data_IF_040217848268
#
_entry.id   IF_040217848268
#
_cell.length_a   1.000
_cell.length_b   1.000
_cell.length_c   1.000
_cell.angle_alpha   90.00
_cell.angle_beta   90.00
_cell.angle_gamma   90.00
#
_symmetry.space_group_name_H-M   'P 1'
#
loop_
_entity.id
_entity.type
_entity.pdbx_description
1 polymer ?
#
# COMPACT_ATOMS: atom_id res chain seq x y z
N UNK A 1 -10.99 4.82 17.73
CA UNK A 1 -11.78 6.33 17.02
C UNK A 1 -11.07 7.37 17.86
N UNK A 2 -10.42 8.56 17.30
CA UNK A 2 -10.55 9.67 17.90
C UNK A 2 -10.18 10.51 16.93
N UNK A 3 -11.00 12.05 16.91
CA UNK A 3 -10.79 12.27 15.40
C UNK A 3 -10.65 13.47 15.80
N UNK A 4 -8.89 13.79 14.94
CA UNK A 4 -8.75 15.17 14.56
C UNK A 4 -9.03 15.83 13.93
N UNK A 5 -9.35 16.51 14.18
CA UNK A 5 -10.18 18.10 13.02
C UNK A 5 -9.76 18.89 14.03
N UNK A 6 -8.75 19.92 12.92
CA UNK A 6 -8.77 21.29 13.18
C UNK A 6 -7.95 21.42 11.82
N UNK A 7 -8.62 21.78 10.68
CA UNK A 7 -8.12 23.17 9.52
C UNK A 7 -7.36 22.42 8.87
N UNK A 8 -8.02 21.11 7.80
CA UNK A 8 -7.64 21.71 6.29
C UNK A 8 -9.29 21.48 5.88
N UNK A 9 -8.95 22.86 4.95
CA UNK A 9 -10.20 22.63 4.09
C UNK A 9 -10.66 21.44 3.57
N UNK A 10 -11.76 21.07 3.77
CA UNK A 10 -12.48 19.87 3.00
C UNK A 10 -11.76 19.40 1.80
N UNK A 11 -10.84 19.11 1.38
CA UNK A 11 -10.44 18.65 0.70
C UNK A 11 -11.44 17.57 -0.26
N UNK A 12 -12.49 18.18 -1.16
CA UNK A 12 -13.61 17.77 -2.12
C UNK A 12 -12.94 16.53 -2.86
N UNK A 13 -13.66 15.27 -2.21
CA UNK A 13 -13.34 13.73 -3.29
C UNK A 13 -12.90 14.26 -4.62
N UNK A 14 -12.33 13.88 -5.21
CA UNK A 14 -11.73 14.53 -7.05
C UNK A 14 -13.20 14.38 -7.82
N UNK A 15 -14.10 13.07 -7.37
CA UNK A 15 -15.56 12.83 -8.28
C UNK A 15 -16.32 14.27 -7.47
N UNK A 16 -16.50 14.64 -6.74
CA UNK A 16 -17.05 15.67 -6.19
C UNK A 16 -16.88 17.52 -7.08
N UNK A 17 -15.54 17.09 -7.14
CA UNK A 17 -15.00 18.33 -8.02
C UNK A 17 -16.29 18.50 -9.43
N UNK A 18 -16.45 20.29 -9.79
CA UNK A 18 -16.71 20.65 -10.90
C UNK A 18 -16.41 19.74 -11.75
N UNK A 19 -16.75 19.71 -13.00
CA UNK A 19 -16.78 19.03 -14.51
C UNK A 19 -15.60 19.91 -15.00
N UNK A 20 -15.36 21.53 -14.87
CA UNK A 20 -14.74 22.03 -15.25
C UNK A 20 -12.72 21.83 -14.52
N UNK A 21 -12.89 21.73 -13.07
CA UNK A 21 -12.17 21.42 -12.38
C UNK A 21 -11.10 20.30 -12.90
N UNK A 22 -12.20 19.28 -13.17
CA UNK A 22 -11.96 17.83 -12.92
C UNK A 22 -11.42 18.09 -14.42
N UNK A 23 -11.48 18.11 -15.94
CA UNK A 23 -11.07 18.24 -16.82
C UNK A 23 -9.85 19.32 -16.64
N UNK A 24 -9.80 20.47 -16.03
CA UNK A 24 -8.31 21.33 -16.00
C UNK A 24 -7.37 20.28 -15.83
N UNK A 25 -7.68 19.58 -14.24
CA UNK A 25 -6.72 18.55 -13.87
C UNK A 25 -6.39 17.28 -15.26
N UNK A 26 -7.14 17.22 -15.49
CA UNK A 26 -7.05 16.04 -16.81
C UNK A 26 -5.94 16.44 -17.29
N UNK A 27 -6.29 17.37 -18.03
CA UNK A 27 -5.56 18.68 -19.22
C UNK A 27 -3.82 18.39 -18.53
N UNK A 28 -3.94 19.09 -17.38
CA UNK A 28 -2.50 19.25 -16.55
C UNK A 28 -1.88 18.00 -16.33
N UNK A 29 -2.72 17.09 -16.31
CA UNK A 29 -2.04 15.29 -16.11
C UNK A 29 -1.13 15.07 -16.99
N UNK A 30 -2.41 14.80 -17.87
CA UNK A 30 -1.73 14.95 -19.90
C UNK A 30 -0.56 15.05 -20.09
N UNK A 31 -0.20 16.38 -19.96
CA UNK A 31 1.20 17.12 -20.07
C UNK A 31 1.98 16.96 -19.16
N UNK A 32 1.89 16.21 -17.97
CA UNK A 32 2.93 15.98 -17.00
C UNK A 32 3.39 14.76 -17.66
N UNK A 33 2.84 13.24 -18.01
CA UNK A 33 2.47 12.10 -18.66
C UNK A 33 3.07 12.25 -19.55
N UNK A 34 3.53 13.12 -21.00
CA UNK A 34 4.27 13.37 -21.94
C UNK A 34 5.26 13.95 -21.47
N UNK A 35 5.68 14.81 -20.86
CA UNK A 35 6.81 15.30 -20.25
C UNK A 35 7.38 13.82 -19.53
N UNK A 36 6.81 13.13 -18.92
CA UNK A 36 7.57 11.89 -17.81
C UNK A 36 8.00 11.04 -19.39
N UNK A 37 6.97 10.86 -20.35
CA UNK A 37 7.24 9.39 -21.42
C UNK A 37 9.18 9.16 -21.33
N UNK A 38 9.67 9.57 -21.11
CA UNK A 38 11.36 9.38 -21.46
C UNK A 38 11.65 8.20 -20.46
N UNK A 39 10.76 8.53 -19.20
CA UNK A 39 10.79 7.73 -17.95
C UNK A 39 9.81 6.61 -17.63
N UNK A 40 8.33 7.02 -17.78
CA UNK A 40 7.17 6.12 -18.01
C UNK A 40 6.88 5.55 -18.96
N UNK A 41 7.34 5.67 -20.03
CA UNK A 41 6.30 4.80 -21.56
C UNK A 41 5.32 6.16 -22.01
N UNK A 42 4.83 7.22 -21.53
CA UNK A 42 4.23 7.57 -21.84
C UNK A 42 2.40 7.85 -21.46
N UNK A 43 2.06 6.27 -20.70
CA UNK A 43 0.85 5.90 -19.82
C UNK A 43 0.67 6.24 -19.04
N UNK A 44 1.34 6.41 -18.34
CA UNK A 44 1.55 7.08 -16.70
C UNK A 44 2.90 8.10 -16.32
N UNK A 45 2.29 9.01 -15.07
CA UNK A 45 3.51 9.41 -14.21
C UNK A 45 3.40 8.68 -13.06
N UNK A 46 4.42 9.36 -12.60
CA UNK A 46 4.75 8.89 -10.63
C UNK A 46 5.90 10.17 -10.18
N UNK A 47 5.51 10.03 -9.15
CA UNK A 47 6.45 10.99 -8.37
C UNK A 47 7.70 9.85 -7.72
N UNK A 48 7.29 8.91 -7.38
CA UNK A 48 8.38 8.28 -7.11
C UNK A 48 9.44 7.76 -8.29
N UNK A 49 10.81 6.95 -8.24
CA UNK A 49 11.55 6.13 -9.15
C UNK A 49 11.05 4.66 -9.31
N UNK A 50 10.59 4.53 -10.23
CA UNK A 50 10.39 3.24 -10.25
C UNK A 50 11.73 2.11 -10.49
N UNK A 51 12.92 2.56 -11.63
CA UNK A 51 14.23 1.52 -11.91
C UNK A 51 14.87 2.62 -11.35
N UNK A 52 15.18 2.12 -9.81
CA UNK A 52 16.70 2.63 -9.02
C UNK A 52 17.82 1.83 -9.42
N UNK A 53 18.65 2.09 -9.70
CA UNK A 53 20.04 1.43 -10.25
C UNK A 53 20.30 0.53 -9.21
N UNK A 54 20.56 -0.58 -9.04
CA UNK A 54 21.27 -2.02 -7.70
C UNK A 54 19.75 -1.64 -6.63
N UNK A 55 19.02 -1.42 -7.04
CA UNK A 55 17.79 -1.73 -5.61
C UNK A 55 17.61 -3.32 -5.79
N UNK A 56 17.46 -4.08 -4.86
CA UNK A 56 16.97 -5.32 -5.18
C UNK A 56 15.86 -5.52 -5.49
N UNK A 57 15.10 -6.87 -6.42
CA UNK A 57 13.77 -7.00 -6.99
C UNK A 57 12.40 -7.29 -5.60
N UNK A 58 13.15 -7.41 -4.44
CA UNK A 58 12.28 -7.51 -3.75
C UNK A 58 11.83 -6.18 -2.94
N UNK A 59 12.62 -5.30 -3.33
CA UNK A 59 11.40 -3.75 -3.13
C UNK A 59 11.11 -3.22 -3.92
N UNK A 60 10.80 -4.19 -4.69
CA UNK A 60 9.93 -3.96 -6.13
C UNK A 60 8.86 -4.58 -6.13
N UNK A 61 7.69 -4.27 -5.07
CA UNK A 61 6.69 -4.88 -4.96
C UNK A 61 5.15 -4.14 -4.95
N UNK A 62 5.59 -2.94 -5.06
CA UNK A 62 4.66 -1.78 -5.37
C UNK A 62 5.00 -0.70 -5.62
N UNK A 63 3.94 -0.14 -6.24
CA UNK A 63 3.99 1.43 -6.78
C UNK A 63 2.98 2.12 -6.91
N UNK A 64 3.20 3.78 -6.68
CA UNK A 64 2.38 4.47 -6.79
C UNK A 64 2.26 4.98 -8.19
N UNK A 65 1.01 5.29 -8.72
CA UNK A 65 1.33 5.99 -10.19
C UNK A 65 -0.15 6.50 -10.56
N UNK A 66 -0.20 7.38 -11.36
CA UNK A 66 -1.52 8.44 -11.82
C UNK A 66 -1.60 8.18 -13.49
N UNK A 67 -2.73 7.98 -13.99
CA UNK A 67 -3.37 7.94 -15.24
C UNK A 67 -3.76 8.41 -15.37
N UNK A 68 -4.64 8.42 -16.96
CA UNK A 68 -5.92 9.18 -17.68
C UNK A 68 -7.19 7.81 -17.96
N UNK A 69 -8.07 8.21 -17.41
CA UNK A 69 -9.37 7.45 -17.98
C UNK A 69 -9.35 7.61 -19.46
N UNK A 70 -9.93 6.93 -20.00
CA UNK A 70 -10.77 6.96 -21.17
C UNK A 70 -12.05 8.07 -21.60
N UNK A 71 -12.67 8.39 -20.65
CA UNK A 71 -13.54 9.05 -20.38
C UNK A 71 -12.89 10.46 -20.53
N UNK A 72 -12.19 10.68 -20.45
CA UNK A 72 -11.78 12.27 -20.93
C UNK A 72 -11.31 13.23 -19.83
N UNK A 73 -11.66 12.69 -18.41
CA UNK A 73 -12.22 13.96 -17.22
C UNK A 73 -11.66 13.13 -15.63
N UNK A 74 -11.96 11.59 -16.17
CA UNK A 74 -10.89 11.43 -14.55
C UNK A 74 -9.75 10.56 -14.87
N UNK A 75 -9.20 10.74 -13.30
CA UNK A 75 -7.57 10.81 -12.97
C UNK A 75 -8.03 9.10 -11.96
N UNK A 76 -6.98 8.36 -12.34
CA UNK A 76 -6.85 7.35 -11.57
C UNK A 76 -5.43 7.83 -10.95
N UNK A 77 -5.93 7.13 -9.56
CA UNK A 77 -4.39 7.39 -8.51
C UNK A 77 -4.37 6.33 -8.11
N UNK A 78 -3.45 5.31 -8.60
CA UNK A 78 -3.35 3.93 -8.42
C UNK A 78 -2.05 3.86 -7.55
N UNK A 79 -2.53 2.53 -6.84
CA UNK A 79 -1.29 1.40 -5.92
C UNK A 79 -1.26 0.62 -6.88
N UNK A 80 -0.54 -0.05 -7.41
CA UNK A 80 -0.15 -1.40 -7.59
C UNK A 80 0.54 -2.40 -6.72
N UNK A 81 -0.32 -3.49 -6.41
CA UNK A 81 0.94 -4.49 -5.33
C UNK A 81 1.06 -6.01 -6.19
N UNK A 82 1.80 -6.63 -6.35
CA UNK A 82 2.69 -7.99 -6.67
C UNK A 82 1.35 -8.77 -5.83
N UNK A 83 1.22 -9.70 -6.08
CA UNK A 83 0.35 -11.04 -5.33
C UNK A 83 0.97 -11.13 -4.12
N UNK A 84 2.53 -11.30 -4.24
CA UNK A 84 3.71 -11.54 -3.08
C UNK A 84 3.47 -10.62 -1.92
N UNK A 85 3.34 -9.27 -2.66
CA UNK A 85 3.32 -8.36 -1.29
C UNK A 85 1.86 -8.58 -0.98
N UNK A 86 0.85 -8.72 -1.50
CA UNK A 86 -0.68 -9.02 -1.26
C UNK A 86 -1.06 -9.91 0.10
N UNK A 87 0.07 -11.55 -0.23
CA UNK A 87 0.38 -12.42 0.70
C UNK A 87 0.55 -12.36 2.23
N UNK A 88 1.93 -11.36 1.77
CA UNK A 88 2.65 -10.74 2.86
C UNK A 88 1.79 -10.20 3.86
N UNK A 89 0.86 -8.27 3.61
CA UNK A 89 0.22 -8.10 3.94
C UNK A 89 -1.07 -8.69 4.45
N UNK A 90 -1.93 -9.63 3.91
CA UNK A 90 -2.82 -10.78 3.96
C UNK A 90 -2.83 -11.48 5.58
N UNK A 91 -0.88 -11.84 5.85
CA UNK A 91 -0.42 -12.89 6.38
C UNK A 91 -0.57 -12.34 7.20
N UNK A 92 0.48 -10.73 7.64
CA UNK A 92 0.63 -10.18 8.61
C UNK A 92 -0.91 -8.72 9.38
N UNK A 93 -2.00 -9.38 8.67
CA UNK A 93 -2.65 -8.74 9.19
C UNK A 93 -3.87 -9.59 9.98
N UNK A 94 -4.06 -10.85 9.37
CA UNK A 94 -4.42 -11.99 10.15
C UNK A 94 -3.26 -12.50 11.26
N UNK A 95 -2.33 -12.34 11.15
CA UNK A 95 -1.35 -12.38 12.45
C UNK A 95 -1.56 -11.45 13.75
N UNK A 96 -2.17 -9.97 12.89
CA UNK A 96 -2.01 -8.92 13.54
C UNK A 96 -3.47 -8.96 14.56
N UNK A 97 -4.53 -9.71 13.70
CA UNK A 97 -6.09 -9.84 14.31
C UNK A 97 -5.80 -10.71 15.44
N UNK A 98 -5.52 -12.05 15.21
CA UNK A 98 -5.23 -12.68 16.53
C UNK A 98 -4.12 -12.71 17.15
N UNK A 99 -2.89 -11.60 17.19
CA UNK A 99 -2.41 -11.59 18.46
C UNK A 99 -3.22 -10.32 19.09
N UNK A 100 -3.49 -9.51 18.65
CA UNK A 100 -4.63 -8.17 19.17
C UNK A 100 -5.88 -8.77 19.74
N UNK A 101 -6.14 -10.22 19.58
CA UNK A 101 -7.56 -10.80 20.12
C UNK A 101 -7.30 -11.17 21.25
N UNK A 102 -5.85 -11.47 21.71
CA UNK A 102 -5.49 -12.07 23.16
C UNK A 102 -5.09 -11.19 24.01
N UNK A 103 -4.98 -9.74 24.04
CA UNK A 103 -4.96 -8.96 24.43
C UNK A 103 -5.83 -8.12 24.92
N UNK A 104 -5.87 -7.51 26.41
CA UNK A 104 -6.87 -6.67 27.17
C UNK A 104 -7.01 -4.94 26.26
N UNK A 105 -8.14 -4.99 26.63
CA UNK A 105 -8.07 -3.61 26.06
C UNK A 105 -7.06 -2.81 27.13
N UNK A 106 -6.37 -2.74 27.95
CA UNK A 106 -5.72 -1.93 28.66
C UNK A 106 -4.18 -2.34 28.16
N UNK A 107 -4.09 -3.75 28.06
CA UNK A 107 -2.46 -3.87 27.55
C UNK A 107 -2.38 -3.20 26.36
N UNK A 108 -3.71 -3.58 25.57
CA UNK A 108 -3.71 -3.04 24.21
C UNK A 108 -3.49 -1.38 23.80
N UNK A 109 -3.60 -0.47 24.94
CA UNK A 109 -3.97 0.94 25.30
C UNK A 109 -2.05 1.43 25.53
N UNK A 110 -1.50 0.24 26.28
CA UNK A 110 -0.12 0.29 26.92
C UNK A 110 0.85 0.40 25.93
N UNK A 111 0.31 -0.64 25.25
CA UNK A 111 1.91 -0.88 24.37
C UNK A 111 1.97 0.08 22.57
N UNK A 112 0.52 1.03 22.68
CA UNK A 112 0.05 1.66 21.92
C UNK A 112 0.39 3.36 22.47
N UNK A 113 0.70 3.61 23.52
CA UNK A 113 0.96 4.66 24.43
C UNK A 113 2.55 5.21 24.12
N UNK A 114 2.37 5.62 22.72
CA UNK A 114 3.34 6.56 22.05
C UNK A 114 3.36 7.83 22.49
N UNK A 115 4.61 8.43 22.58
CA UNK A 115 4.69 9.90 22.99
C UNK A 115 5.55 10.26 22.24
N UNK A 116 5.04 12.03 21.95
CA UNK A 116 5.47 12.77 21.36
C UNK A 116 6.32 13.81 21.97
N UNK A 117 7.69 14.24 21.61
CA UNK A 117 8.35 15.29 22.58
C UNK A 117 8.71 15.97 21.37
N UNK A 118 8.96 17.35 21.20
CA UNK A 118 9.18 18.53 20.50
C UNK A 118 10.65 18.41 19.99
N UNK A 119 11.41 18.48 18.94
CA UNK A 119 12.50 18.96 18.96
C UNK A 119 12.74 20.00 17.96
N UNK A 120 14.22 20.33 18.26
CA UNK A 120 14.85 21.65 17.66
C UNK A 120 14.13 21.99 16.10
N UNK A 121 13.71 22.80 15.52
CA UNK A 121 13.00 23.56 14.27
C UNK A 121 14.22 23.10 12.98
N UNK A 122 14.37 22.58 12.35
CA UNK A 122 14.82 22.11 11.02
C UNK A 122 14.36 23.06 9.93
N UNK A 123 14.81 24.15 9.26
CA UNK A 123 14.50 25.01 8.41
C UNK A 123 13.20 26.07 8.99
N UNK A 124 13.12 25.91 10.51
CA UNK A 124 11.64 26.62 11.06
C UNK A 124 10.15 25.62 10.71
N UNK A 125 10.87 24.88 10.46
CA UNK A 125 9.63 23.53 10.68
C UNK A 125 9.23 23.02 12.03
N UNK A 126 8.20 22.74 12.81
CA UNK A 126 7.87 22.23 14.27
C UNK A 126 8.28 20.71 13.62
N UNK A 127 9.32 19.80 14.34
CA UNK A 127 9.41 18.82 14.29
C UNK A 127 9.09 18.06 15.82
N UNK A 128 8.79 16.82 15.49
CA UNK A 128 8.35 16.31 16.47
C UNK A 128 9.23 14.59 16.59
N UNK A 129 9.52 14.27 17.99
CA UNK A 129 10.39 12.93 18.04
C UNK A 129 9.00 11.98 18.60
N UNK A 130 9.02 10.73 18.02
CA UNK A 130 7.91 9.63 18.70
C UNK A 130 8.99 8.71 19.46
N UNK A 131 8.59 8.50 20.54
CA UNK A 131 9.02 7.94 21.60
C UNK A 131 8.22 6.94 21.82
N UNK A 132 8.61 5.27 21.38
CA UNK A 132 8.01 4.35 21.67
C UNK A 132 8.01 3.51 22.92
N UNK A 133 7.31 2.97 23.47
CA UNK A 133 6.96 2.01 24.69
C UNK A 133 8.23 1.05 24.96
N UNK A 134 8.84 1.21 25.84
CA UNK A 134 9.39 -0.81 25.51
C UNK A 134 8.78 -1.34 25.30
N UNK A 135 8.97 -2.81 24.44
CA UNK A 135 8.30 -3.81 24.79
C UNK A 135 8.06 -4.61 25.59
N UNK A 136 7.04 -5.22 25.74
CA UNK A 136 6.34 -5.57 26.73
C UNK A 136 6.25 -7.11 26.46
N UNK A 137 6.00 -7.86 27.49
CA UNK A 137 5.73 -9.26 27.06
C UNK A 137 4.55 -9.60 28.15
N UNK A 138 3.86 -10.47 27.77
CA UNK A 138 2.50 -10.76 27.98
C UNK A 138 1.90 -12.01 28.33
N UNK A 139 1.61 -12.54 29.07
CA UNK A 139 1.30 -13.82 29.55
C UNK A 139 0.28 -14.30 28.60
N UNK A 140 -0.66 -13.45 28.25
CA UNK A 140 -2.10 -14.32 27.30
C UNK A 140 -1.15 -14.27 25.80
N UNK A 141 0.00 -13.96 25.60
CA UNK A 141 1.26 -14.41 24.34
C UNK A 141 2.13 -15.15 24.62
N UNK A 142 2.48 -15.91 25.89
CA UNK A 142 2.81 -16.97 26.41
C UNK A 142 4.43 -16.57 26.71
N UNK A 143 4.22 -15.07 27.13
CA UNK A 143 5.34 -14.40 27.68
C UNK A 143 6.17 -13.63 26.37
N UNK A 144 5.47 -13.86 25.30
CA UNK A 144 6.35 -12.63 24.35
C UNK A 144 5.80 -11.79 24.33
N UNK A 145 6.70 -10.75 23.06
CA UNK A 145 6.46 -9.35 23.37
C UNK A 145 4.93 -9.23 22.09
N UNK A 146 4.63 -8.40 21.34
CA UNK A 146 3.56 -8.20 20.57
C UNK A 146 4.02 -8.47 19.34
N UNK A 147 5.39 -8.33 18.66
CA UNK A 147 5.86 -8.41 17.66
C UNK A 147 6.49 -10.09 17.46
N UNK A 148 7.14 -10.27 18.74
CA UNK A 148 7.33 -11.87 18.88
C UNK A 148 6.54 -12.49 18.60
N UNK A 149 5.37 -12.86 19.24
CA UNK A 149 3.77 -13.33 18.44
C UNK A 149 3.38 -13.27 17.41
N UNK A 150 3.34 -12.02 16.66
CA UNK A 150 2.55 -12.36 15.35
C UNK A 150 3.76 -12.52 14.50
N UNK A 151 5.20 -12.29 14.36
CA UNK A 151 6.09 -13.18 13.53
C UNK A 151 6.04 -14.22 13.94
N UNK A 152 5.82 -14.97 14.96
CA UNK A 152 5.20 -16.53 15.03
C UNK A 152 4.42 -16.87 14.99
N UNK A 153 2.87 -15.99 14.99
CA UNK A 153 1.72 -16.43 14.33
C UNK A 153 1.68 -16.15 12.68
N UNK A 154 2.57 -15.34 12.38
CA UNK A 154 2.12 -15.26 10.96
C UNK A 154 3.00 -16.76 9.90
N UNK A 155 4.37 -16.91 10.86
CA UNK A 155 4.88 -18.44 10.49
C UNK A 155 4.40 -19.64 10.34
N UNK A 156 3.33 -19.84 11.10
CA UNK A 156 2.35 -20.72 11.17
C UNK A 156 0.95 -20.64 10.32
N UNK A 157 0.50 -19.42 10.40
CA UNK A 157 -0.35 -19.17 9.42
C UNK A 157 0.17 -19.47 7.79
N UNK A 158 1.47 -19.08 7.63
CA UNK A 158 2.38 -19.38 6.16
C UNK A 158 2.39 -20.99 6.05
N UNK A 159 2.70 -21.91 7.01
CA UNK A 159 2.49 -23.13 7.18
C UNK A 159 1.70 -24.18 6.99
N UNK A 160 0.78 -23.92 7.72
CA UNK A 160 -0.51 -24.66 8.19
C UNK A 160 -1.90 -24.18 7.68
N UNK A 161 -2.35 -22.91 6.91
CA UNK A 161 -2.83 -21.97 6.69
C UNK A 161 -2.70 -21.12 5.51
N UNK A 162 -1.91 -21.17 4.62
CA UNK A 162 -1.62 -19.82 3.52
C UNK A 162 -2.79 -19.11 2.82
N UNK A 163 -2.98 -18.04 2.94
CA UNK A 163 -4.67 -17.55 2.63
C UNK A 163 -3.95 -17.06 0.70
N UNK A 164 -5.35 -17.84 0.19
CA UNK A 164 -5.49 -17.19 -1.34
C UNK A 164 -5.92 -16.19 -1.49
N UNK A 165 -4.70 -15.82 -2.96
CA UNK A 165 -4.74 -14.35 -3.24
C UNK A 165 -5.11 -14.54 -4.61
N UNK A 166 -5.91 -13.29 -4.72
CA UNK A 166 -6.89 -12.82 -6.36
C UNK A 166 -6.11 -11.38 -6.90
N UNK A 167 -6.02 -12.13 -8.17
CA UNK A 167 -5.56 -10.43 -8.47
C UNK A 167 -7.12 -9.80 -8.98
N UNK A 168 -7.43 -8.01 -8.46
CA UNK A 168 -7.94 -7.26 -7.90
C UNK A 168 -8.08 -6.19 -8.62
N UNK A 169 -8.62 -5.61 -8.92
CA UNK A 169 -9.16 -3.97 -9.45
C UNK A 169 -10.25 -3.59 -8.08
N UNK A 170 -9.59 -2.02 -7.13
CA UNK A 170 -10.35 -1.89 -6.32
C UNK A 170 -10.78 -0.21 -6.11
N UNK A 171 -11.93 -0.04 -5.95
CA UNK A 171 -12.05 1.53 -6.51
C UNK A 171 -12.21 2.33 -5.19
N UNK A 172 -11.72 3.66 -4.54
CA UNK A 172 -11.56 4.40 -3.82
C UNK A 172 -11.57 5.80 -4.27
N UNK A 173 -13.55 5.93 -4.16
CA UNK A 173 -14.23 7.48 -4.62
C UNK A 173 -13.75 8.35 -3.57
N UNK A 174 -13.40 8.17 -2.60
CA UNK A 174 -13.09 9.22 -1.13
C UNK A 174 -11.79 9.99 -1.51
N UNK A 175 -10.96 9.76 -2.51
CA UNK A 175 -9.78 10.37 -2.93
C UNK A 175 -10.06 11.75 -3.52
N UNK A 176 -8.79 12.72 -3.00
CA UNK A 176 -8.64 14.20 -3.26
C UNK A 176 -8.02 14.41 -4.57
N UNK A 177 -7.29 13.22 -4.89
CA UNK A 177 -5.81 13.70 -6.01
C UNK A 177 -6.41 12.69 -7.34
N UNK A 178 -7.51 12.38 -7.62
CA UNK A 178 -7.82 11.57 -8.51
C UNK A 178 -9.01 10.76 -8.05
N UNK A 179 -9.49 9.99 -8.76
CA UNK A 179 -10.18 8.62 -8.08
C UNK A 179 -9.17 7.72 -7.35
N UNK A 180 -8.90 6.92 -6.12
CA UNK A 180 -8.23 5.82 -5.82
C UNK A 180 -8.24 4.49 -6.30
N UNK A 181 -7.76 4.07 -6.91
CA UNK A 181 -7.38 2.74 -7.75
C UNK A 181 -6.28 1.85 -6.87
N UNK A 182 -6.63 0.81 -6.28
CA UNK A 182 -5.71 -0.54 -5.59
C UNK A 182 -5.75 -1.60 -6.36
N UNK A 183 -4.37 -1.89 -7.11
CA UNK A 183 -4.52 -3.05 -8.16
C UNK A 183 -3.65 -4.53 -7.65
N UNK A 184 -4.23 -5.41 -7.63
CA UNK A 184 -3.17 -6.80 -7.21
C UNK A 184 -3.25 -7.49 -8.52
N UNK A 185 -1.97 -7.82 -8.88
CA UNK A 185 -2.02 -8.45 -9.39
C UNK A 185 -0.54 -9.80 -9.44
N UNK A 186 -0.39 -10.94 -11.07
CA UNK A 186 0.38 -11.99 -11.08
C UNK A 186 1.71 -11.19 -11.43
N UNK A 187 2.17 -10.65 -10.80
CA UNK A 187 4.00 -10.45 -11.58
C UNK A 187 4.84 -10.48 -10.27
N UNK A 188 6.35 -11.23 -10.55
CA UNK A 188 7.15 -11.23 -9.72
C UNK A 188 7.98 -9.96 -9.00
N UNK A 189 7.30 -8.94 -9.71
CA UNK A 189 7.90 -7.26 -9.68
C UNK A 189 7.22 -6.24 -10.67
N UNK A 190 7.45 -5.45 -9.79
CA UNK A 190 6.37 -4.07 -10.38
C UNK A 190 7.74 -3.46 -11.43
N UNK A 191 7.58 -3.76 -12.69
CA UNK A 191 8.34 -2.53 -13.16
C UNK A 191 7.18 -1.78 -14.50
N UNK A 192 7.82 -1.33 -15.54
CA UNK A 192 6.94 -0.39 -16.11
C UNK A 192 6.23 -1.43 -17.75
N UNK A 193 6.60 -2.28 -17.64
CA UNK A 193 5.45 -3.32 -18.46
C UNK A 193 4.88 -3.85 -17.88
N UNK A 194 4.88 -3.73 -16.41
CA UNK A 194 3.62 -4.56 -15.51
C UNK A 194 2.22 -3.69 -15.34
N UNK A 195 3.27 -2.26 -14.97
CA UNK A 195 2.16 -1.25 -14.65
C UNK A 195 1.46 -0.84 -15.79
N UNK A 196 1.93 -0.96 -17.38
CA UNK A 196 1.54 -0.74 -18.35
C UNK A 196 0.38 -1.65 -19.01
N UNK A 197 0.93 -2.87 -18.64
CA UNK A 197 0.09 -4.17 -19.05
C UNK A 197 -1.21 -3.83 -18.06
N UNK A 198 -1.01 -3.94 -16.48
CA UNK A 198 -2.22 -3.61 -15.96
C UNK A 198 -3.26 -2.55 -15.80
N UNK A 199 -2.55 -0.99 -16.88
CA UNK A 199 -3.90 -0.16 -17.02
C UNK A 199 -4.63 -0.54 -18.29
N UNK A 200 -4.18 -0.87 -19.51
CA UNK A 200 -4.50 -1.75 -20.50
C UNK A 200 -5.56 -2.85 -19.87
N UNK A 201 -5.53 -3.94 -19.24
CA UNK A 201 -6.08 -4.68 -18.70
C UNK A 201 -7.32 -4.05 -17.86
N UNK A 202 -7.00 -2.94 -17.37
CA UNK A 202 -8.69 -2.13 -16.30
C UNK A 202 -9.04 -1.62 -17.74
N UNK A 203 -8.53 -0.69 -18.15
CA UNK A 203 -9.60 -0.22 -19.23
C UNK A 203 -10.32 -1.29 -20.26
N UNK A 204 -9.73 -2.58 -20.60
CA UNK A 204 -10.45 -3.44 -21.48
C UNK A 204 -11.21 -4.15 -20.49
N UNK A 205 -11.52 -3.86 -19.24
CA UNK A 205 -12.56 -4.40 -18.50
C UNK A 205 -13.67 -3.61 -18.04
N UNK A 206 -13.09 -2.05 -18.95
CA UNK A 206 -14.31 -0.83 -18.72
C UNK A 206 -14.28 -0.02 -17.72
N UNK A 207 -12.80 -0.23 -17.19
CA UNK A 207 -12.38 0.77 -15.73
C UNK A 207 -13.29 0.80 -14.51
N UNK A 208 -13.35 -0.96 -14.12
CA UNK A 208 -14.55 -0.96 -13.05
C UNK A 208 -13.55 -1.56 -12.13
N UNK A 209 -14.62 -2.13 -11.11
CA UNK A 209 -14.30 -3.21 -9.79
C UNK A 209 -14.00 -4.25 -10.11
N UNK A 210 -13.06 -5.46 -10.18
CA UNK A 210 -12.89 -6.40 -10.73
C UNK A 210 -12.09 -7.10 -9.65
N UNK A 211 -12.30 -8.43 -9.25
CA UNK A 211 -11.38 -9.69 -8.94
C UNK A 211 -11.26 -10.84 -9.51
N UNK A 212 -10.21 -11.66 -9.84
CA UNK A 212 -10.10 -12.52 -10.21
C UNK A 212 -11.06 -13.75 -9.61
N UNK A 213 -11.80 -15.09 -10.32
CA UNK A 213 -12.20 -15.73 -10.29
C UNK A 213 -11.35 -17.20 -9.75
N UNK A 214 -10.44 -16.98 -10.30
CA UNK A 214 -9.08 -18.48 -9.65
C UNK A 214 -7.93 -17.80 -8.83
N UNK A 215 -7.55 -17.73 -7.67
CA UNK A 215 -6.53 -17.19 -6.90
C UNK A 215 -5.10 -17.63 -8.25
N UNK A 216 -4.17 -16.72 -7.67
CA UNK A 216 -2.44 -16.28 -8.01
C UNK A 216 -2.28 -17.76 -7.64
N UNK A 217 -1.53 -19.01 -8.25
CA UNK A 217 -1.14 -19.95 -7.86
C UNK A 217 -0.01 -20.24 -6.77
N UNK A 218 -0.41 -20.66 -5.71
CA UNK A 218 0.25 -20.97 -4.31
C UNK A 218 2.16 -21.05 -4.77
N UNK A 219 2.40 -21.38 -5.76
CA UNK A 219 4.19 -21.35 -6.39
C UNK A 219 4.49 -20.21 -6.86
N UNK A 220 3.76 -19.02 -6.57
CA UNK A 220 4.06 -17.69 -7.44
C UNK A 220 4.21 -16.77 -6.06
N UNK A 221 3.37 -17.63 -5.11
CA UNK A 221 3.29 -16.89 -3.91
C UNK A 221 4.73 -17.53 -2.97
N UNK A 222 4.90 -16.48 -1.83
CA UNK A 222 6.59 -16.63 -1.03
C UNK A 222 6.41 -17.70 -0.54
N UNK A 223 7.06 -18.61 -0.06
CA UNK A 223 7.27 -19.85 0.98
C UNK A 223 7.87 -19.23 2.58
N UNK A 224 8.45 -18.00 2.01
CA UNK A 224 8.75 -17.33 3.92
C UNK A 224 7.87 -16.10 4.25
N UNK A 225 8.07 -15.46 5.16
CA UNK A 225 7.32 -14.60 5.41
C UNK A 225 8.38 -13.49 5.11
N UNK A 226 7.56 -11.82 5.04
CA UNK A 226 8.51 -11.03 4.30
C UNK A 226 9.27 -10.27 5.02
N UNK A 227 9.99 -10.74 6.83
CA UNK A 227 10.90 -10.33 7.31
C UNK A 227 11.96 -11.27 7.08
N UNK A 228 11.68 -12.84 6.56
CA UNK A 228 12.97 -13.70 6.86
C UNK A 228 13.51 -13.04 5.24
N UNK A 229 12.45 -13.19 4.42
CA UNK A 229 12.89 -12.84 2.93
C UNK A 229 13.99 -11.30 3.04
N UNK A 230 13.43 -10.26 3.55
CA UNK A 230 14.49 -9.51 3.96
C UNK A 230 15.30 -9.37 4.04
N UNK A 231 15.54 -10.32 5.27
CA UNK A 231 17.35 -10.64 6.29
C UNK A 231 18.26 -11.02 5.23
N UNK A 232 17.34 -11.69 4.05
CA UNK A 232 18.39 -12.53 3.41
C UNK A 232 18.96 -11.88 2.39
N UNK A 233 18.36 -10.45 2.48
CA UNK A 233 19.96 -9.44 1.62
C UNK A 233 20.57 -8.63 2.43
N UNK A 234 20.48 -8.48 3.70
CA UNK A 234 21.45 -7.77 4.29
C UNK A 234 22.19 -8.72 4.57
N UNK A 235 22.78 -9.68 4.16
CA UNK A 235 23.71 -10.62 4.45
C UNK A 235 25.14 -10.48 3.41
#
# INVERSE_FOLDING_TARGET
MARFSKGRRSQLPFGELSRRRQRDAFVQLRWRILCDTPRYGGIFTSHQTLDEPGRPDIYNQWFDFLFLSIDGHTIWNAEIITGQMAFWDQISELAWEQTQSLLTKDEFSAEFAWKTVPVPSVRGQKMHRVIFPEPRRYVSLDGLTVREHQERTASQILKDSPPDIYESFEIDRSYSYGVGLHMVVDAPVIDQGIIERAVHTFRERGEGEWVSTVPIPRNHLPKQTEAKTIASYRE
#
